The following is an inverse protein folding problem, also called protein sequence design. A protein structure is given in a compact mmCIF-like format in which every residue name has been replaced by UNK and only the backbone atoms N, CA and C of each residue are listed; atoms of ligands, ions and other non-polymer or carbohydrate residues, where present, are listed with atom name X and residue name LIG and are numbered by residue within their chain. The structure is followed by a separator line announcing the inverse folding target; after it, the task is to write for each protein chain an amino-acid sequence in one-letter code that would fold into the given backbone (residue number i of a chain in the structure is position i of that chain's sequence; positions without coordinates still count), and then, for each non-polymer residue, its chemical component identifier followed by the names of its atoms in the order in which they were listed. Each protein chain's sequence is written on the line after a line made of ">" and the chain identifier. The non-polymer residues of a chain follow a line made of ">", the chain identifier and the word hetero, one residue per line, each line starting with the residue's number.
data_IF_167467613928
#
_entry.id   IF_167467613928
#
_cell.length_a   1.000
_cell.length_b   1.000
_cell.length_c   1.000
_cell.angle_alpha   90.00
_cell.angle_beta   90.00
_cell.angle_gamma   90.00
#
_symmetry.space_group_name_H-M   'P 1'
#
loop_
_entity.id
_entity.type
_entity.pdbx_description
1 polymer ?
#
# COMPACT_ATOMS: atom_id res chain seq x y z
N UNK A 1 -21.81 7.12 -15.95
CA UNK A 1 -20.87 7.60 -15.49
C UNK A 1 -21.09 7.94 -13.91
N UNK A 2 -22.00 8.17 -13.59
CA UNK A 2 -22.36 8.94 -12.35
C UNK A 2 -22.13 7.57 -11.24
N UNK A 3 -23.05 6.63 -11.83
CA UNK A 3 -23.07 5.25 -11.08
C UNK A 3 -22.20 4.54 -11.18
N UNK A 4 -21.02 4.67 -11.97
CA UNK A 4 -19.77 4.01 -11.36
C UNK A 4 -18.60 4.66 -10.42
N UNK A 5 -19.04 5.65 -10.39
CA UNK A 5 -18.40 6.75 -9.16
C UNK A 5 -18.96 6.34 -8.20
N UNK A 6 -20.21 6.48 -8.15
CA UNK A 6 -20.79 6.15 -6.75
C UNK A 6 -20.53 4.48 -6.47
N UNK A 7 -20.64 3.60 -7.39
CA UNK A 7 -20.07 2.53 -7.47
C UNK A 7 -18.76 1.98 -7.00
N UNK A 8 -17.82 2.88 -6.98
CA UNK A 8 -16.12 2.68 -7.30
C UNK A 8 -15.67 3.55 -5.90
N UNK A 9 -16.27 4.87 -5.18
CA UNK A 9 -15.78 5.43 -4.30
C UNK A 9 -17.13 5.69 -3.30
N UNK A 10 -18.06 4.68 -3.35
CA UNK A 10 -19.43 5.60 -2.09
C UNK A 10 -19.69 6.37 -2.13
N UNK A 11 -19.67 7.71 -2.74
CA UNK A 11 -20.09 8.75 -2.28
C UNK A 11 -20.36 9.61 -4.14
N UNK A 12 -20.82 10.67 -4.22
CA UNK A 12 -21.22 11.68 -5.18
C UNK A 12 -20.04 12.93 -5.20
N UNK A 13 -19.22 12.45 -3.85
CA UNK A 13 -18.19 13.90 -3.75
C UNK A 13 -17.04 13.34 -3.62
N UNK A 14 -16.01 12.13 -3.93
CA UNK A 14 -15.19 11.62 -3.79
C UNK A 14 -14.42 10.75 -3.00
N UNK A 15 -13.48 10.12 -2.81
CA UNK A 15 -12.82 9.73 -1.84
C UNK A 15 -13.22 10.28 -0.67
N UNK A 16 -13.40 9.54 0.50
CA UNK A 16 -13.17 10.26 2.07
C UNK A 16 -12.13 10.64 2.57
N UNK A 17 -11.23 10.10 2.26
CA UNK A 17 -9.69 10.88 2.29
C UNK A 17 -9.88 12.05 1.67
N UNK A 18 -9.61 13.54 3.07
CA UNK A 18 -9.72 14.84 2.59
C UNK A 18 -8.35 14.80 1.88
N UNK A 19 -8.39 15.71 0.49
CA UNK A 19 -7.50 15.97 -0.74
C UNK A 19 -5.92 16.78 0.11
N UNK A 20 -6.02 17.36 1.06
CA UNK A 20 -4.85 18.66 1.19
C UNK A 20 -4.17 17.40 2.29
N UNK A 21 -4.63 16.55 3.25
CA UNK A 21 -3.97 15.07 3.85
C UNK A 21 -3.79 14.02 2.75
N UNK A 22 -4.43 13.63 1.80
CA UNK A 22 -4.17 12.54 0.78
C UNK A 22 -2.56 13.39 0.18
N UNK A 23 -2.17 14.73 -0.29
CA UNK A 23 -1.44 15.22 -1.00
C UNK A 23 -0.05 14.80 0.11
N UNK A 24 -0.34 15.39 1.11
CA UNK A 24 0.31 15.36 2.25
C UNK A 24 1.58 14.29 2.28
N UNK A 25 0.39 13.07 2.73
CA UNK A 25 0.68 11.89 3.32
C UNK A 25 1.20 10.96 1.53
N UNK A 26 0.62 11.31 0.50
CA UNK A 26 1.07 10.94 -0.85
C UNK A 26 3.04 11.18 -1.17
N UNK A 27 3.45 12.56 -0.59
CA UNK A 27 4.57 12.95 -0.59
C UNK A 27 5.40 12.69 0.13
N UNK A 28 4.84 12.66 1.65
CA UNK A 28 5.77 11.84 2.20
C UNK A 28 6.41 10.07 2.15
N UNK A 29 4.91 8.94 1.79
CA UNK A 29 5.22 8.26 1.86
C UNK A 29 5.59 7.44 0.44
N UNK A 30 5.38 8.27 -0.42
CA UNK A 30 6.08 7.54 -1.74
C UNK A 30 7.08 7.26 -1.76
N UNK A 31 8.54 7.67 -1.49
CA UNK A 31 9.81 7.38 -1.34
C UNK A 31 9.87 6.32 -0.38
N UNK A 32 9.25 5.97 0.56
CA UNK A 32 9.69 4.91 1.27
C UNK A 32 8.49 3.29 1.04
N UNK A 33 7.70 3.85 -0.29
CA UNK A 33 6.57 2.46 -1.02
C UNK A 33 7.24 2.30 -2.44
N UNK A 34 8.35 3.33 -2.64
CA UNK A 34 9.32 2.80 -3.35
C UNK A 34 10.30 1.79 -3.10
N UNK A 35 10.86 2.55 -2.04
CA UNK A 35 11.62 1.42 -1.72
C UNK A 35 11.44 0.21 -1.28
N UNK A 36 10.16 0.06 -0.40
CA UNK A 36 9.69 -0.97 -0.14
C UNK A 36 9.42 -1.86 -1.58
N UNK A 37 9.22 -1.67 -2.76
CA UNK A 37 9.05 -2.09 -3.90
C UNK A 37 10.16 -2.51 -4.51
N UNK A 38 11.55 -1.60 -4.21
CA UNK A 38 13.30 -2.21 -4.76
C UNK A 38 13.64 -2.91 -3.80
N UNK A 39 13.01 -3.00 -2.30
CA UNK A 39 13.82 -3.71 -1.42
C UNK A 39 13.35 -5.49 -1.77
N UNK A 40 11.98 -5.29 -2.09
CA UNK A 40 11.10 -6.53 -2.61
C UNK A 40 11.60 -7.28 -4.04
N UNK A 41 11.74 -6.62 -4.73
CA UNK A 41 12.24 -6.67 -5.55
C UNK A 41 13.96 -7.36 -6.09
N UNK A 42 14.63 -6.84 -5.04
CA UNK A 42 16.02 -7.03 -5.37
C UNK A 42 16.32 -8.51 -4.00
N UNK A 43 16.04 -8.30 -2.66
CA UNK A 43 15.78 -9.28 -1.73
C UNK A 43 14.80 -9.79 -1.66
N UNK A 44 12.95 -9.60 -2.05
CA UNK A 44 12.31 -10.88 -1.62
C UNK A 44 12.28 -10.15 -0.32
N UNK A 45 12.08 -9.11 0.35
CA UNK A 45 12.14 -8.73 1.96
C UNK A 45 11.99 -7.64 1.77
N UNK A 46 10.33 -7.14 2.30
CA UNK A 46 10.43 -5.79 3.12
C UNK A 46 10.63 -5.59 4.19
N UNK A 47 11.63 -4.86 4.18
CA UNK A 47 12.34 -4.11 5.57
C UNK A 47 11.61 -3.87 6.65
N UNK A 48 12.00 -4.25 7.64
CA UNK A 48 10.84 -3.62 9.15
C UNK A 48 11.35 -1.87 9.10
N UNK A 49 12.68 -1.32 8.61
CA UNK A 49 12.86 -0.37 9.02
C UNK A 49 11.83 0.77 8.02
N UNK A 50 11.31 0.43 6.85
CA UNK A 50 10.83 0.91 5.75
C UNK A 50 9.34 1.15 6.85
N UNK A 51 9.23 0.19 7.40
CA UNK A 51 7.62 -0.32 7.62
C UNK A 51 7.31 0.37 8.60
N UNK A 52 8.70 0.50 9.43
CA UNK A 52 8.08 1.29 11.13
C UNK A 52 8.29 2.96 10.54
N UNK A 53 9.52 3.63 9.49
CA UNK A 53 9.15 4.53 8.93
C UNK A 53 7.77 5.04 8.32
N UNK A 54 7.26 4.58 7.85
CA UNK A 54 5.69 4.39 7.25
C UNK A 54 5.26 4.86 8.30
N UNK A 55 4.77 3.70 9.15
CA UNK A 55 4.28 4.17 10.65
C UNK A 55 4.55 5.41 11.40
N UNK A 56 5.90 5.45 11.61
CA UNK A 56 6.46 6.84 12.19
C UNK A 56 5.81 7.77 11.50
N UNK A 57 5.79 8.23 10.16
CA UNK A 57 5.08 9.12 9.01
C UNK A 57 3.69 9.44 9.46
N UNK A 58 2.88 8.58 9.67
CA UNK A 58 1.62 8.69 10.22
C UNK A 58 1.27 9.37 11.46
N UNK A 59 1.91 8.36 12.36
CA UNK A 59 2.07 9.09 13.80
C UNK A 59 2.30 9.91 13.78
N UNK A 60 3.38 10.89 13.24
CA UNK A 60 4.22 12.55 13.38
C UNK A 60 2.77 13.18 12.53
N UNK A 61 2.72 12.44 11.69
CA UNK A 61 2.20 13.87 10.25
C UNK A 61 0.37 14.22 10.20
N UNK A 62 0.14 12.79 10.80
CA UNK A 62 -1.44 12.25 10.94
C UNK A 62 -1.60 13.50 12.23
N UNK A 63 -1.14 13.48 13.27
CA UNK A 63 -1.71 14.34 14.40
C UNK A 63 -1.95 16.02 13.86
N UNK A 64 -1.18 16.33 12.74
CA UNK A 64 -1.03 17.92 12.24
C UNK A 64 -2.64 17.38 11.14
N UNK A 65 -2.20 16.15 10.62
CA UNK A 65 -3.29 16.57 9.60
C UNK A 65 -4.89 16.43 9.68
N UNK A 66 -5.08 15.56 10.53
CA UNK A 66 -5.96 15.09 11.18
C UNK A 66 -7.27 14.89 12.53
N UNK A 67 -8.42 15.47 12.64
CA UNK A 67 -8.63 16.21 13.84
C UNK A 67 -8.79 14.73 14.79
N UNK A 68 -8.67 14.63 15.80
CA UNK A 68 -8.14 14.26 16.98
C UNK A 68 -8.53 12.84 17.03
N UNK A 69 -10.14 12.54 16.84
CA UNK A 69 -10.87 11.22 17.38
C UNK A 69 -10.54 10.52 15.81
N UNK A 70 -10.50 11.16 14.59
CA UNK A 70 -10.57 10.41 13.53
C UNK A 70 -9.10 9.77 13.69
N UNK A 71 -7.82 10.46 14.15
CA UNK A 71 -6.66 10.17 13.77
C UNK A 71 -6.20 8.46 15.37
N UNK A 72 -7.16 8.69 15.96
CA UNK A 72 -7.44 7.68 16.79
C UNK A 72 -7.74 6.59 16.23
N UNK A 73 -8.52 7.06 15.26
CA UNK A 73 -9.58 5.34 14.88
C UNK A 73 -8.49 4.85 14.07
N UNK A 74 -7.84 6.00 12.98
CA UNK A 74 -6.98 5.51 12.29
C UNK A 74 -5.55 4.89 13.09
N UNK A 75 -5.48 5.61 13.99
CA UNK A 75 -4.18 4.49 14.37
C UNK A 75 -4.46 3.47 14.76
N UNK A 76 -6.04 2.95 15.41
CA UNK A 76 -6.46 2.08 16.55
C UNK A 76 -6.35 0.52 14.84
N UNK A 77 -6.83 0.95 13.45
CA UNK A 77 -6.54 0.62 12.54
C UNK A 77 -5.49 -0.50 12.68
N UNK A 78 -3.84 0.09 12.52
CA UNK A 78 -2.78 0.16 12.54
C UNK A 78 -2.78 -1.56 13.64
N UNK A 79 -3.13 -1.22 14.86
CA UNK A 79 -3.24 -2.08 15.64
C UNK A 79 -3.60 -3.67 15.29
N UNK A 80 -5.69 -3.21 14.88
CA UNK A 80 -6.36 -4.43 14.39
C UNK A 80 -5.79 -5.34 12.89
N UNK A 81 -5.23 -4.10 12.01
CA UNK A 81 -4.81 -5.01 10.78
C UNK A 81 -3.47 -5.49 11.18
N UNK A 82 -2.24 -5.20 12.17
CA UNK A 82 -1.26 -6.00 12.67
C UNK A 82 -1.85 -7.01 13.30
N UNK A 83 -2.50 -7.54 14.03
CA UNK A 83 -2.91 -8.76 15.05
C UNK A 83 -3.58 -9.52 13.98
N UNK A 84 -4.44 -8.87 12.58
CA UNK A 84 -4.81 -10.05 11.89
C UNK A 84 -3.82 -10.30 10.94
N UNK A 85 -3.10 -9.92 10.75
CA UNK A 85 -2.22 -10.08 9.98
C UNK A 85 -1.03 -11.37 10.56
N UNK A 86 -0.10 -11.20 12.14
CA UNK A 86 0.03 -11.94 12.40
C UNK A 86 -1.04 -13.30 12.27
N UNK A 87 -2.35 -13.71 12.89
CA UNK A 87 -2.67 -14.58 12.83
C UNK A 87 -3.21 -14.99 11.63
N UNK A 88 -2.91 -14.24 10.51
CA UNK A 88 -3.14 -14.90 8.88
C UNK A 88 -1.57 -15.50 8.94
N UNK A 89 -0.57 -14.71 8.80
CA UNK A 89 0.90 -15.58 9.06
C UNK A 89 1.19 -16.53 9.49
N UNK A 90 0.76 -16.66 10.87
CA UNK A 90 0.73 -17.78 11.82
C UNK A 90 0.27 -18.77 10.73
N UNK A 91 -0.91 -18.94 10.71
CA UNK A 91 -1.88 -19.75 9.09
C UNK A 91 -1.22 -20.13 7.84
N UNK A 92 -0.19 -19.01 7.54
CA UNK A 92 0.96 -19.28 6.38
C UNK A 92 0.32 -19.00 5.39
N UNK A 93 -1.06 -18.08 5.30
CA UNK A 93 -1.72 -17.34 4.50
C UNK A 93 -1.07 -16.31 3.48
N UNK A 94 -0.20 -15.17 4.14
CA UNK A 94 0.50 -14.01 4.10
C UNK A 94 1.80 -14.17 4.91
N UNK A 95 3.02 -13.37 4.32
CA UNK A 95 4.42 -13.43 4.72
C UNK A 95 4.39 -12.59 5.75
N UNK A 96 5.38 -12.82 6.56
CA UNK A 96 5.62 -11.85 8.00
C UNK A 96 5.66 -9.99 7.38
N UNK A 97 6.31 -10.16 6.36
CA UNK A 97 6.38 -8.41 5.90
C UNK A 97 5.39 -7.77 5.34
N UNK A 98 5.11 -8.76 4.28
CA UNK A 98 3.82 -7.99 3.77
C UNK A 98 2.62 -7.90 4.81
N UNK A 99 2.09 -8.20 6.17
CA UNK A 99 1.21 -8.66 7.33
C UNK A 99 2.26 -7.39 8.17
N UNK A 100 3.27 -6.86 8.00
CA UNK A 100 3.56 -5.68 8.64
C UNK A 100 3.22 -4.54 7.97
N UNK A 101 3.45 -4.37 6.52
CA UNK A 101 3.22 -3.40 5.49
C UNK A 101 2.01 -2.96 5.55
N UNK A 102 0.89 -3.82 5.75
CA UNK A 102 -0.57 -3.59 5.53
C UNK A 102 -0.77 -3.18 6.83
N UNK A 103 -0.04 -3.69 7.91
CA UNK A 103 -0.48 -2.67 9.52
C UNK A 103 -0.05 -1.26 9.54
N UNK A 104 0.84 -0.78 8.40
CA UNK A 104 1.53 0.06 8.20
C UNK A 104 0.97 1.35 7.37
N UNK A 105 0.23 0.51 6.81
CA UNK A 105 -0.48 1.10 5.65
C UNK A 105 -1.88 1.31 5.78
N UNK A 106 -2.25 0.51 6.66
CA UNK A 106 -3.81 0.85 7.26
C UNK A 106 -4.23 2.15 7.44
N UNK A 107 -3.89 3.00 8.40
CA UNK A 107 -4.11 3.77 8.93
C UNK A 107 -4.36 5.02 8.02
N UNK A 108 -3.73 5.25 6.55
CA UNK A 108 -3.70 6.01 5.32
C UNK A 108 -5.40 5.83 5.05
N UNK A 109 -5.90 5.08 5.09
CA UNK A 109 -7.09 4.52 4.42
C UNK A 109 -8.50 4.70 4.77
N UNK A 110 -9.00 5.82 4.76
CA UNK A 110 -10.89 5.92 5.49
C UNK A 110 -11.49 4.51 5.10
N UNK A 111 -12.10 4.54 5.76
CA UNK A 111 -13.14 3.36 5.93
C UNK A 111 -14.47 3.70 4.94
N UNK A 112 -14.50 4.53 4.96
CA UNK A 112 -15.41 4.93 3.33
C UNK A 112 -14.87 4.63 1.92
N UNK A 113 -13.34 4.32 2.14
CA UNK A 113 -12.86 3.81 0.83
C UNK A 113 -12.42 2.45 0.68
N UNK A 114 -12.30 1.42 1.60
CA UNK A 114 -12.40 0.41 1.46
C UNK A 114 -12.48 -0.56 0.33
N UNK A 115 -13.97 -0.87 -0.06
CA UNK A 115 -14.23 -1.39 -1.28
C UNK A 115 -13.21 -0.64 -2.37
N UNK A 116 -12.98 0.84 -2.54
CA UNK A 116 -12.00 1.26 -3.48
C UNK A 116 -10.89 0.87 -3.63
N UNK A 117 -10.09 0.96 -2.06
CA UNK A 117 -8.57 0.40 -2.32
C UNK A 117 -8.36 -1.41 -2.62
N UNK A 118 -9.64 -2.38 -2.31
CA UNK A 118 -9.53 -3.56 -2.80
C UNK A 118 -9.59 -3.73 -3.94
N UNK A 119 -10.54 -2.91 -4.43
CA UNK A 119 -10.14 -2.99 -6.35
C UNK A 119 -9.10 -2.82 -6.78
N UNK A 120 -8.75 -1.50 -5.98
CA UNK A 120 -7.31 -1.00 -6.80
C UNK A 120 -5.76 -1.37 -6.53
N UNK A 121 -5.79 -2.34 -5.49
CA UNK A 121 -4.63 -3.27 -5.00
C UNK A 121 -5.32 -4.42 -5.82
N UNK A 122 -6.30 -5.30 -6.08
CA UNK A 122 -6.28 -6.40 -7.12
C UNK A 122 -5.77 -5.87 -8.24
N UNK A 123 -6.25 -4.84 -9.14
CA UNK A 123 -5.77 -4.33 -10.32
C UNK A 123 -4.13 -3.92 -10.15
N UNK A 124 -3.75 -3.39 -9.17
CA UNK A 124 -2.66 -3.51 -9.40
C UNK A 124 -1.87 -4.29 -9.14
N UNK A 125 -1.92 -5.48 -8.16
CA UNK A 125 -1.91 -6.69 -8.14
C UNK A 125 -1.34 -7.59 -9.44
N UNK A 126 -2.54 -7.76 -10.52
CA UNK A 126 -2.96 -8.09 -11.35
C UNK A 126 -1.20 -7.63 -12.68
N UNK A 127 -1.30 -6.25 -12.15
CA UNK A 127 -0.88 -5.77 -13.08
C UNK A 127 0.91 -5.89 -12.69
N UNK A 128 1.03 -5.71 -11.39
CA UNK A 128 2.50 -6.01 -10.95
C UNK A 128 2.70 -7.65 -11.54
N UNK A 129 1.93 -8.56 -10.84
CA UNK A 129 2.21 -9.77 -11.61
C UNK A 129 2.33 -10.38 -12.71
N UNK A 130 2.25 -9.23 -13.76
CA UNK A 130 2.20 -9.46 -15.13
C UNK A 130 3.18 -8.78 -15.67
N UNK A 131 3.44 -7.46 -15.20
CA UNK A 131 4.60 -6.78 -15.59
C UNK A 131 5.83 -7.63 -14.56
N UNK A 132 5.88 -7.61 -13.67
CA UNK A 132 7.25 -8.73 -13.01
C UNK A 132 7.49 -9.63 -13.99
N UNK A 133 6.52 -10.68 -14.62
CA UNK A 133 6.12 -11.52 -15.36
C UNK A 133 7.15 -11.78 -16.85
N UNK A 134 6.27 -10.91 -17.63
CA UNK A 134 6.39 -10.33 -18.91
C UNK A 134 8.08 -10.00 -18.72
N UNK A 135 8.57 -8.38 -17.76
CA UNK A 135 10.18 -8.21 -17.64
C UNK A 135 11.01 -9.65 -17.41
N UNK A 136 10.54 -10.12 -16.70
CA UNK A 136 11.76 -11.59 -16.19
C UNK A 136 11.75 -12.67 -17.29
N UNK A 137 11.14 -12.56 -18.44
CA UNK A 137 11.37 -13.28 -20.03
C UNK A 137 12.14 -12.53 -20.85
N UNK A 138 12.19 -11.27 -21.07
CA UNK A 138 13.09 -10.56 -21.97
C UNK A 138 14.43 -10.20 -21.25
N UNK A 139 15.22 -9.62 -21.90
CA UNK A 139 16.63 -9.43 -21.77
C UNK A 139 16.61 -7.88 -20.76
N UNK A 140 15.41 -7.32 -20.62
CA UNK A 140 15.13 -6.13 -19.44
C UNK A 140 15.51 -7.01 -18.30
N UNK A 141 15.29 -8.01 -17.71
CA UNK A 141 15.89 -8.56 -16.30
C UNK A 141 17.66 -8.80 -16.25
N UNK A 142 18.18 -8.32 -17.59
CA UNK A 142 19.75 -8.11 -17.43
C UNK A 142 20.45 -6.69 -16.57
N UNK A 143 19.04 -5.47 -16.77
CA UNK A 143 19.61 -4.65 -16.19
C UNK A 143 19.79 -4.59 -14.51
N UNK A 144 19.41 -5.67 -13.70
CA UNK A 144 19.71 -6.05 -12.52
C UNK A 144 19.49 -7.73 -12.44
N UNK A 145 20.61 -8.32 -12.72
CA UNK A 145 20.53 -9.61 -12.67
C UNK A 145 20.56 -10.25 -11.47
N UNK A 146 21.29 -9.64 -10.42
CA UNK A 146 21.53 -10.20 -9.32
C UNK A 146 20.21 -10.05 -8.15
N UNK A 147 19.16 -9.65 -8.44
CA UNK A 147 17.87 -9.56 -8.23
C UNK A 147 17.26 -10.90 -7.75
N UNK A 148 16.69 -10.81 -6.35
CA UNK A 148 16.33 -12.34 -5.76
C UNK A 148 14.81 -12.95 -6.45
N UNK A 149 13.96 -12.07 -6.95
CA UNK A 149 12.93 -12.12 -7.28
C UNK A 149 13.08 -12.96 -8.87
N UNK A 150 13.85 -13.02 -9.83
CA UNK A 150 13.80 -12.88 -11.07
C UNK A 150 14.59 -14.77 -10.46
N UNK A 151 14.65 -15.21 -9.28
CA UNK A 151 15.27 -16.90 -9.34
C UNK A 151 13.98 -17.48 -8.54
N UNK A 152 13.36 -16.92 -7.31
CA UNK A 152 12.10 -17.58 -6.88
C UNK A 152 10.68 -17.13 -7.62
N UNK A 153 10.59 -18.59 -8.41
CA UNK A 153 9.44 -18.88 -9.26
C UNK A 153 8.33 -18.94 -8.84
N UNK A 154 8.33 -19.08 -7.53
CA UNK A 154 7.02 -19.86 -6.41
C UNK A 154 6.17 -18.37 -6.02
N UNK A 155 7.12 -17.72 -5.48
CA UNK A 155 7.00 -16.42 -4.78
C UNK A 155 6.68 -15.31 -5.87
N UNK A 156 6.03 -14.21 -4.92
CA UNK A 156 6.04 -12.84 -6.21
C UNK A 156 6.32 -11.34 -4.88
N UNK A 157 7.25 -10.67 -5.12
CA UNK A 157 7.34 -9.28 -4.47
C UNK A 157 6.06 -8.25 -4.61
N UNK A 158 5.48 -9.06 -2.96
CA UNK A 158 4.16 -8.22 -3.02
C UNK A 158 4.74 -7.06 -2.56
N UNK A 159 6.01 -6.26 -2.06
CA UNK A 159 5.83 -4.94 -1.66
C UNK A 159 5.81 -4.07 -3.76
N UNK A 160 5.98 -5.11 -4.28
CA UNK A 160 5.78 -3.92 -6.00
C UNK A 160 4.49 -4.14 -6.42
N UNK A 161 2.83 -4.71 -5.27
CA UNK A 161 1.62 -4.21 -5.63
C UNK A 161 1.19 -3.25 -4.25
N UNK A 162 1.80 -3.36 -2.85
CA UNK A 162 1.62 -2.59 -1.98
C UNK A 162 1.93 -1.40 -1.96
N UNK A 163 3.23 -1.33 -2.37
CA UNK A 163 3.74 0.19 -2.11
C UNK A 163 3.11 1.20 -3.23
N UNK A 164 3.00 0.71 -4.64
CA UNK A 164 2.32 1.10 -5.45
C UNK A 164 0.33 1.30 -5.27
N UNK A 165 -0.43 0.31 -4.42
CA UNK A 165 -1.02 0.52 -4.15
C UNK A 165 -2.07 1.61 -2.93
N UNK A 166 -0.91 1.83 -2.36
CA UNK A 166 -0.46 2.58 -1.16
C UNK A 166 -0.68 4.38 -1.90
N UNK A 167 0.84 4.09 -2.85
CA UNK A 167 0.13 5.65 -3.34
C UNK A 167 -0.31 6.05 -4.62
N UNK A 168 -1.02 4.86 -5.18
CA UNK A 168 -2.05 5.38 -6.26
C UNK A 168 -3.01 5.54 -5.30
N UNK A 169 -3.80 4.91 -4.35
CA UNK A 169 -4.57 5.51 -3.39
C UNK A 169 -4.77 6.91 -2.84
N UNK A 170 -3.24 7.00 -2.20
CA UNK A 170 -2.91 9.04 -1.72
C UNK A 170 -2.92 9.72 -2.89
N UNK A 171 -2.52 9.40 -4.06
CA UNK A 171 -3.03 10.10 -5.21
C UNK A 171 -3.80 10.52 -5.76
N UNK A 172 -4.78 9.62 -5.48
CA UNK A 172 -6.11 10.03 -6.06
C UNK A 172 -7.13 10.78 -4.85
N UNK A 173 -6.70 10.22 -3.66
CA UNK A 173 -7.03 11.00 -2.58
C UNK A 173 -6.76 12.66 -3.07
N UNK A 174 -5.39 13.13 -3.10
CA UNK A 174 -5.14 14.28 -3.32
C UNK A 174 -5.84 14.74 -4.80
N UNK A 175 -6.17 14.00 -5.68
CA UNK A 175 -6.90 14.60 -6.81
C UNK A 175 -8.51 14.77 -6.37
N UNK A 176 -9.31 13.67 -5.63
CA UNK A 176 -10.26 13.45 -5.57
C UNK A 176 -10.67 13.44 -4.42
N UNK A 177 -10.21 13.86 -3.16
CA UNK A 177 -10.86 13.73 -1.99
C UNK A 177 -11.51 14.88 -1.54
N UNK A 178 -12.47 14.66 -0.80
CA UNK A 178 -13.79 15.70 -0.23
C UNK A 178 -14.60 15.01 1.09
#
# INVERSE_FOLDING_TARGET
>A
MPDLMYFLWGSASGLAQDAFTGLVFFVLTLPLCIWVAMSDLRHMLIRNNAVLALAGVFVVAGLFLMPLPQYGWQLAQLGIVLCVGILMNALGLLGAGDAKFAAAAAPYVMLGDLRFIILLFALILLGSVATHRLVRMTPLRNLAPDWASWERKKDFPMGLALGPTLSAYLALAALYGG
#
